data_IF_613888541471
#
_entry.id   IF_613888541471
#
_cell.length_a   1.000
_cell.length_b   1.000
_cell.length_c   1.000
_cell.angle_alpha   90.00
_cell.angle_beta   90.00
_cell.angle_gamma   90.00
#
_symmetry.space_group_name_H-M   'P 1'
#
loop_
_entity.id
_entity.type
_entity.pdbx_description
1 polymer ?
#
# COMPACT_ATOMS: atom_id res chain seq x y z
N UNK A 1 1.63 -4.75 10.51
CA UNK A 1 1.12 -4.29 9.20
C UNK A 1 2.53 -4.33 8.47
N UNK A 2 2.29 -4.46 7.08
CA UNK A 2 3.04 -4.17 5.91
C UNK A 2 2.50 -3.63 4.43
N UNK A 3 3.32 -3.20 3.62
CA UNK A 3 3.26 -3.29 2.51
C UNK A 3 3.37 -4.07 1.59
N UNK A 4 2.68 -4.52 0.59
CA UNK A 4 3.08 -5.71 -0.53
C UNK A 4 2.26 -5.58 -1.83
N UNK A 5 3.19 -5.74 -3.20
CA UNK A 5 2.76 -6.10 -4.29
C UNK A 5 1.46 -6.86 -4.61
N UNK A 6 0.95 -7.64 -3.50
CA UNK A 6 -0.48 -8.81 -4.05
C UNK A 6 -1.57 -8.71 -4.18
N UNK A 7 -1.97 -7.39 -4.79
CA UNK A 7 -3.45 -7.35 -5.95
C UNK A 7 -4.09 -7.73 -4.65
N UNK A 8 -4.43 -6.88 -3.60
CA UNK A 8 -5.32 -6.76 -2.65
C UNK A 8 -5.65 -8.18 -2.01
N UNK A 9 -4.27 -9.22 -2.01
CA UNK A 9 -4.17 -10.39 -1.64
C UNK A 9 -3.09 -9.98 -0.18
N UNK A 10 -3.77 -10.56 1.17
CA UNK A 10 -2.71 -10.62 2.29
C UNK A 10 -2.16 -12.13 2.41
N UNK A 11 -1.00 -11.90 3.42
CA UNK A 11 -0.21 -13.44 3.52
C UNK A 11 -1.23 -13.40 4.36
N UNK A 12 -0.84 -14.88 4.78
CA UNK A 12 -1.54 -16.10 6.35
C UNK A 12 -1.74 -15.10 7.66
N UNK A 13 -2.90 -15.02 8.11
CA UNK A 13 -3.02 -14.08 9.47
C UNK A 13 -2.84 -12.82 9.20
N UNK A 14 -2.96 -12.19 7.89
CA UNK A 14 -3.09 -10.93 8.16
C UNK A 14 -4.60 -10.55 7.06
N UNK A 15 -5.35 -9.61 7.18
CA UNK A 15 -6.18 -9.04 6.61
C UNK A 15 -5.93 -7.53 5.95
N UNK A 16 -6.87 -6.83 4.97
CA UNK A 16 -6.60 -5.59 4.55
C UNK A 16 -6.81 -4.87 5.36
N UNK A 17 -6.24 -3.63 5.65
CA UNK A 17 -5.59 -2.73 6.51
C UNK A 17 -6.58 -1.59 6.42
N UNK A 18 -7.35 -0.52 6.77
CA UNK A 18 -8.38 0.00 6.24
C UNK A 18 -7.23 1.65 5.92
N UNK A 19 -7.88 2.66 5.17
CA UNK A 19 -7.15 3.99 5.36
C UNK A 19 -7.13 5.00 6.41
N UNK A 20 -7.82 4.51 7.24
CA UNK A 20 -7.89 5.43 8.46
C UNK A 20 -6.78 4.96 9.21
N UNK A 21 -6.05 3.46 9.36
CA UNK A 21 -5.09 3.13 10.22
C UNK A 21 -3.82 3.38 9.44
N UNK A 22 -3.68 3.34 8.11
CA UNK A 22 -3.09 4.04 7.11
C UNK A 22 -2.48 5.07 7.14
N UNK A 23 -3.69 6.59 7.30
CA UNK A 23 -3.13 7.34 7.92
C UNK A 23 -2.55 7.83 9.08
N UNK A 24 -2.39 6.85 9.86
CA UNK A 24 -1.80 6.90 11.82
C UNK A 24 -0.54 6.58 11.56
N UNK A 25 -0.56 5.54 10.43
CA UNK A 25 1.09 4.81 10.61
C UNK A 25 1.88 4.92 9.07
N UNK A 26 1.40 5.45 8.22
CA UNK A 26 1.99 6.13 7.10
C UNK A 26 3.66 6.04 7.12
N UNK A 27 3.83 7.05 8.11
CA UNK A 27 5.31 7.70 8.44
C UNK A 27 6.11 6.81 7.92
N UNK A 28 5.41 5.31 9.09
CA UNK A 28 6.56 4.44 9.59
C UNK A 28 6.97 3.56 8.65
N UNK A 29 6.51 3.51 7.11
CA UNK A 29 6.65 2.81 6.08
C UNK A 29 8.25 3.40 5.23
N UNK A 30 8.47 4.00 5.58
CA UNK A 30 9.69 4.93 5.21
C UNK A 30 10.93 4.26 5.54
N UNK A 31 11.75 3.59 4.48
CA UNK A 31 12.91 3.28 4.60
C UNK A 31 12.51 1.16 5.27
N UNK A 32 11.49 1.30 5.26
CA UNK A 32 10.97 -0.15 5.11
C UNK A 32 10.77 -1.02 3.31
N UNK A 33 10.86 -2.53 2.92
CA UNK A 33 10.31 -3.03 2.09
C UNK A 33 9.58 -3.83 2.10
N UNK A 34 8.75 -4.27 0.95
CA UNK A 34 7.36 -4.75 0.99
C UNK A 34 8.28 -6.41 1.24
N UNK A 35 7.00 -6.60 1.57
CA UNK A 35 6.87 -8.33 2.62
C UNK A 35 7.40 -9.33 1.87
N UNK A 36 6.61 -9.59 0.27
CA UNK A 36 7.35 -10.56 -0.55
C UNK A 36 7.45 -9.87 -2.28
N UNK A 37 6.50 -8.87 -2.57
CA UNK A 37 6.71 -8.65 -4.10
C UNK A 37 6.83 -7.44 -4.50
N UNK A 38 7.61 -7.09 -5.08
CA UNK A 38 7.15 -5.58 -5.64
C UNK A 38 6.01 -5.39 -6.13
N UNK A 39 5.32 -3.80 -5.94
CA UNK A 39 4.08 -3.83 -6.64
C UNK A 39 4.27 -3.11 -8.07
N UNK A 40 3.30 -2.95 -9.14
CA UNK A 40 3.37 -2.68 -10.56
C UNK A 40 2.54 -1.22 -10.22
N UNK A 41 2.04 -0.85 -9.23
CA UNK A 41 1.15 0.34 -9.11
C UNK A 41 1.56 0.85 -7.73
N UNK A 42 1.49 2.22 -7.70
CA UNK A 42 1.39 3.24 -6.72
C UNK A 42 0.34 3.80 -5.85
N UNK A 43 -0.85 3.38 -6.41
CA UNK A 43 -2.21 3.49 -5.29
C UNK A 43 -1.98 2.19 -4.43
N UNK A 44 -1.98 2.58 -3.08
CA UNK A 44 -2.74 1.57 -2.14
C UNK A 44 -3.86 0.70 -2.16
N UNK A 45 -4.24 -0.34 -2.29
CA UNK A 45 -5.61 -1.18 -1.95
C UNK A 45 -5.69 -1.08 -0.74
N UNK A 46 -6.76 -0.69 0.05
CA UNK A 46 -7.24 -0.80 1.37
C UNK A 46 -8.42 -1.85 1.20
N UNK A 47 -8.70 -2.14 2.76
CA UNK A 47 -10.25 -2.37 3.46
C UNK A 47 -11.33 -1.65 2.81
N UNK A 48 -11.11 -0.50 2.50
CA UNK A 48 -12.17 0.56 1.94
C UNK A 48 -12.82 0.56 0.53
N UNK A 49 -14.01 1.27 0.45
CA UNK A 49 -14.70 1.08 -0.68
C UNK A 49 -13.19 1.60 -1.54
N UNK A 50 -12.60 2.82 -1.16
CA UNK A 50 -11.89 3.57 -2.30
C UNK A 50 -10.53 3.79 -1.75
N UNK A 51 -9.90 3.61 -2.53
CA UNK A 51 -7.94 3.64 -2.92
C UNK A 51 -8.41 5.28 -2.39
N UNK A 52 -7.82 5.83 -1.24
CA UNK A 52 -7.01 7.35 -1.30
C UNK A 52 -5.98 7.54 -0.83
N UNK A 53 -4.79 6.81 -0.70
CA UNK A 53 -3.31 6.97 -0.41
C UNK A 53 -2.83 6.17 -1.90
N UNK A 54 -1.68 6.67 -1.31
CA UNK A 54 -0.56 6.10 -2.88
C UNK A 54 1.31 6.70 -2.38
N UNK A 55 1.76 6.05 -2.98
CA UNK A 55 3.31 6.41 -3.19
C UNK A 55 3.38 7.35 -4.67
N UNK A 56 4.61 8.30 -4.07
CA UNK A 56 4.96 9.60 -5.14
C UNK A 56 6.24 8.62 -5.69
N UNK A 57 6.80 7.79 -4.97
CA UNK A 57 8.31 7.37 -5.54
C UNK A 57 8.16 6.10 -4.94
N UNK A 58 9.87 5.44 -6.02
CA UNK A 58 10.03 3.69 -5.25
C UNK A 58 8.91 3.12 -4.79
N UNK A 59 7.62 3.33 -5.58
CA UNK A 59 6.20 1.95 -5.37
C UNK A 59 6.87 1.10 -6.23
N UNK A 60 7.77 1.29 -7.60
CA UNK A 60 7.42 -0.43 -8.30
C UNK A 60 8.91 -0.19 -8.66
N UNK A 61 9.84 -0.46 -7.52
CA UNK A 61 11.14 -0.79 -7.43
C UNK A 61 11.27 -1.24 -6.24
N UNK A 62 12.47 -2.44 -6.59
CA UNK A 62 12.97 -3.16 -5.58
C UNK A 62 13.84 -2.36 -4.36
N UNK A 63 13.59 -2.43 -2.70
CA UNK A 63 14.49 -1.37 -2.17
C UNK A 63 13.90 -1.02 -1.28
N UNK A 64 14.51 -0.23 0.00
CA UNK A 64 13.21 0.41 0.54
C UNK A 64 12.48 1.60 0.00
N UNK A 65 11.21 1.82 0.59
CA UNK A 65 10.37 2.94 0.71
C UNK A 65 11.03 4.36 0.95
N UNK A 66 11.10 4.81 -0.23
CA UNK A 66 11.99 6.28 -0.17
C UNK A 66 10.92 7.70 0.39
N UNK A 67 9.88 7.47 0.36
CA UNK A 67 8.80 7.76 0.77
C UNK A 67 7.54 7.36 1.47
N UNK A 68 7.07 8.06 2.37
CA UNK A 68 5.77 7.73 3.30
C UNK A 68 4.72 8.01 1.82
N UNK A 69 3.44 6.66 2.29
CA UNK A 69 2.76 6.52 1.60
C UNK A 69 1.66 8.04 2.17
N UNK A 70 1.08 8.41 1.20
CA UNK A 70 0.58 10.14 1.31
C UNK A 70 -0.76 10.03 0.83
N UNK A 71 -1.64 10.68 1.17
CA UNK A 71 -3.06 10.92 0.64
C UNK A 71 -3.17 11.44 -0.56
N UNK A 72 -4.00 10.89 -1.87
CA UNK A 72 -3.77 11.33 -2.92
C UNK A 72 -2.53 10.68 -3.76
N UNK A 73 -1.30 10.18 -3.14
CA UNK A 73 -0.36 9.84 -3.64
C UNK A 73 -0.38 9.16 -5.18
N UNK A 74 0.75 9.34 -6.22
CA UNK A 74 0.23 9.33 -7.43
C UNK A 74 -0.93 8.85 -7.88
N UNK A 75 -1.94 9.93 -7.86
CA UNK A 75 -3.25 10.70 -8.24
C UNK A 75 -4.71 9.21 -7.64
N UNK A 76 -3.97 8.91 -6.38
CA UNK A 76 -4.81 8.40 -5.75
C UNK A 76 -6.03 8.32 -5.12
N UNK A 77 -6.66 9.72 -5.64
CA UNK A 77 -7.64 10.18 -4.83
C UNK A 77 -9.03 9.39 -5.54
N UNK A 78 -9.93 8.37 -4.42
CA UNK A 78 -10.73 7.83 -4.87
C UNK A 78 -10.67 6.98 -5.50
N UNK A 79 -9.50 6.02 -6.34
CA UNK A 79 -8.91 5.15 -6.91
C UNK A 79 -9.93 3.92 -7.12
N UNK A 80 -10.00 3.14 -7.77
CA UNK A 80 -10.20 1.79 -8.15
C UNK A 80 -9.58 1.02 -9.02
N UNK A 81 -8.27 1.18 -8.93
CA UNK A 81 -6.89 0.58 -9.60
C UNK A 81 -7.02 -0.46 -9.79
N UNK A 82 -7.48 -1.38 -8.77
CA UNK A 82 -7.82 -3.40 -8.37
C UNK A 82 -6.97 -4.11 -9.32
N UNK A 83 -5.73 -3.57 -9.45
CA UNK A 83 -4.92 -4.69 -10.52
C UNK A 83 -3.86 -5.58 -9.94
N UNK A 84 -3.80 -7.05 -10.54
CA UNK A 84 -3.08 -8.27 -9.72
C UNK A 84 -2.36 -7.73 -9.04
N UNK A 85 -1.20 -6.83 -9.07
CA UNK A 85 0.21 -6.67 -8.45
C UNK A 85 -0.10 -5.22 -7.96
N UNK A 86 -1.10 -4.47 -7.60
CA UNK A 86 -1.46 -3.52 -7.12
C UNK A 86 -0.73 -3.53 -5.41
N UNK A 87 -0.20 -2.64 -5.03
CA UNK A 87 0.61 -1.90 -3.63
C UNK A 87 -0.95 -2.61 -2.89
N UNK A 88 -0.41 -3.23 -1.42
CA UNK A 88 -1.46 -3.37 -0.62
C UNK A 88 -0.99 -3.34 0.64
N UNK A 89 -2.03 -2.73 1.26
CA UNK A 89 -1.93 -2.73 2.28
C UNK A 89 -2.36 -3.48 3.81
N UNK A 90 -1.94 -4.35 4.42
CA UNK A 90 -2.12 -5.26 5.14
C UNK A 90 -1.96 -5.15 6.98
N UNK A 91 -2.60 -5.31 7.58
CA UNK A 91 -2.48 -4.98 9.11
C UNK A 91 -2.59 -6.86 9.69
N UNK A 92 -2.45 -7.23 10.84
CA UNK A 92 -2.57 -8.56 11.86
C UNK A 92 -3.78 -7.90 12.15
N UNK A 93 -4.50 -9.51 12.26
CA UNK A 93 -5.73 -9.04 12.94
C UNK A 93 -5.63 -8.65 14.66
#
# INVERSE_FOLDING_TARGET
>A
YYLDGSGGVCVNGYTLGTNAVLGCIASQFTGKNYRNTTSSNCCIWTADTYECYGMNTNCNSAGPFSSAPIINGAWCANAHNYQSQQLTFCGSV
#
